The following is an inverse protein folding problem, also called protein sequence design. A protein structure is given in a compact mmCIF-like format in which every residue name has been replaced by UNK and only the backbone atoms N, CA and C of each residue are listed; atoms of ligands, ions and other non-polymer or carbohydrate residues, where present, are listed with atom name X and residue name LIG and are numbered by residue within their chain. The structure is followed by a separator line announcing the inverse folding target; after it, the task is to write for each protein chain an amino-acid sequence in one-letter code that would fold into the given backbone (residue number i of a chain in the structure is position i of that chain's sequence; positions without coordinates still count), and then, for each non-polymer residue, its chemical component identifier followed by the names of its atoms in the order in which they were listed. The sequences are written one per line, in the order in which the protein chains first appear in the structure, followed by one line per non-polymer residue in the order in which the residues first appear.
data_IF_844328974169
#
_entry.id   IF_844328974169
#
_cell.length_a   1.000
_cell.length_b   1.000
_cell.length_c   1.000
_cell.angle_alpha   90.00
_cell.angle_beta   90.00
_cell.angle_gamma   90.00
#
_symmetry.space_group_name_H-M   'P 1'
#
loop_
_entity.id
_entity.type
_entity.pdbx_description
1 polymer ?
#
# COMPACT_ATOMS: atom_id res chain seq x y z
N UNK A 1 53.21 25.76 -4.97
CA UNK A 1 52.41 25.17 -3.74
C UNK A 1 51.73 26.25 -3.25
N UNK A 2 50.31 26.46 -3.83
CA UNK A 2 49.31 25.57 -4.18
C UNK A 2 48.97 24.42 -3.56
N UNK A 3 48.34 24.90 -1.94
CA UNK A 3 47.63 23.86 -0.89
C UNK A 3 47.45 24.72 0.20
N UNK A 4 45.94 25.04 0.72
CA UNK A 4 44.64 24.41 1.04
C UNK A 4 43.93 25.31 0.55
N UNK A 5 43.30 25.45 -0.37
CA UNK A 5 42.07 26.23 -0.80
C UNK A 5 41.30 25.21 -0.81
N UNK A 6 40.74 24.52 0.55
CA UNK A 6 39.80 22.98 0.14
C UNK A 6 39.18 22.64 1.49
N UNK A 7 37.84 23.08 1.63
CA UNK A 7 37.22 23.06 3.26
C UNK A 7 35.76 23.57 2.96
N UNK A 8 35.23 23.21 1.64
CA UNK A 8 34.07 24.03 1.63
C UNK A 8 33.37 22.45 0.61
N UNK A 9 33.22 21.60 0.94
CA UNK A 9 32.03 20.23 0.28
C UNK A 9 32.12 19.33 1.44
N UNK A 10 30.88 18.52 1.19
CA UNK A 10 29.99 17.32 1.70
C UNK A 10 29.16 18.21 3.19
N UNK A 11 28.58 18.46 2.73
CA UNK A 11 26.97 18.31 2.52
C UNK A 11 25.54 18.02 1.35
N UNK A 12 26.01 17.29 0.98
CA UNK A 12 25.24 16.65 -0.47
C UNK A 12 24.31 15.47 0.81
N UNK A 13 23.60 15.95 1.82
CA UNK A 13 23.17 15.02 2.11
C UNK A 13 21.42 14.47 2.04
N UNK A 14 21.52 13.01 1.38
CA UNK A 14 20.35 12.51 1.07
C UNK A 14 19.32 12.91 0.39
N UNK A 15 19.24 13.16 -0.76
CA UNK A 15 17.96 12.94 -1.59
C UNK A 15 17.93 11.06 -1.44
N UNK A 16 17.27 11.07 -0.67
CA UNK A 16 16.54 9.76 -0.52
C UNK A 16 14.92 9.89 -1.07
N UNK A 17 15.32 9.85 -2.32
CA UNK A 17 13.73 9.57 -2.99
C UNK A 17 13.45 7.99 -2.65
N UNK A 18 13.27 7.75 -1.20
CA UNK A 18 12.12 6.81 -0.96
C UNK A 18 11.07 7.54 -0.90
N UNK A 19 10.50 6.51 -2.00
CA UNK A 19 9.03 6.34 -2.16
C UNK A 19 7.90 6.87 -1.21
N UNK A 20 8.09 7.85 -1.02
CA UNK A 20 7.63 8.36 1.17
C UNK A 20 6.50 7.65 1.32
N UNK A 21 5.85 6.94 0.41
CA UNK A 21 4.25 6.51 1.23
C UNK A 21 4.33 4.80 1.31
N UNK A 22 5.52 4.35 0.92
CA UNK A 22 5.41 2.97 1.07
C UNK A 22 6.13 2.16 2.83
N UNK A 23 4.77 1.62 3.16
CA UNK A 23 4.36 1.41 4.84
C UNK A 23 4.72 -0.23 4.18
N UNK A 24 5.50 -1.00 5.29
CA UNK A 24 5.79 -1.79 5.91
C UNK A 24 4.61 -2.92 6.26
N UNK A 25 4.06 -3.84 6.00
CA UNK A 25 3.52 -4.75 6.95
C UNK A 25 4.03 -5.98 7.59
N UNK A 26 3.59 -6.01 8.81
CA UNK A 26 4.58 -7.16 9.26
C UNK A 26 6.15 -7.37 8.54
N UNK A 27 7.08 -5.89 8.17
CA UNK A 27 8.47 -6.41 7.66
C UNK A 27 8.27 -6.55 6.52
N UNK A 28 7.48 -6.63 5.15
CA UNK A 28 6.95 -6.74 3.98
C UNK A 28 6.46 -5.43 3.19
N UNK A 29 7.33 -5.48 2.39
CA UNK A 29 6.27 -4.81 1.40
C UNK A 29 5.77 -5.31 0.36
N UNK A 30 4.34 -4.71 0.52
CA UNK A 30 3.26 -5.48 -0.58
C UNK A 30 3.11 -4.09 -1.73
N UNK A 31 3.17 -4.80 -2.81
CA UNK A 31 2.38 -3.89 -3.90
C UNK A 31 1.14 -3.81 -4.55
N UNK A 32 -0.02 -3.72 -3.59
CA UNK A 32 -1.09 -3.35 -4.03
C UNK A 32 -1.82 -3.17 -4.86
N UNK A 33 -2.57 -3.97 -6.08
CA UNK A 33 -3.35 -3.49 -7.38
C UNK A 33 -4.62 -3.06 -7.05
N UNK A 34 -5.43 -1.67 -7.19
CA UNK A 34 -6.35 -1.35 -7.09
C UNK A 34 -7.15 -1.32 -8.33
N UNK A 35 -8.41 -1.87 -8.70
CA UNK A 35 -9.28 -1.76 -9.34
C UNK A 35 -10.61 -1.46 -8.66
N UNK A 36 -11.05 -0.12 -10.02
CA UNK A 36 -12.25 0.40 -9.75
C UNK A 36 -13.30 -0.70 -10.89
N UNK A 37 -14.48 -0.30 -10.27
CA UNK A 37 -15.87 -1.04 -10.98
C UNK A 37 -16.33 0.30 -11.67
N UNK A 38 -17.46 -0.05 -12.32
CA UNK A 38 -18.13 1.03 -12.81
C UNK A 38 -18.97 2.44 -12.53
N UNK A 39 -19.13 1.71 -10.81
CA UNK A 39 -19.73 2.64 -9.93
C UNK A 39 -17.85 2.97 -8.89
N UNK A 40 -18.26 4.17 -8.94
CA UNK A 40 -16.54 4.98 -8.36
C UNK A 40 -16.09 4.29 -7.28
N UNK A 41 -17.45 3.56 -6.71
CA UNK A 41 -17.60 4.03 -4.88
C UNK A 41 -17.00 1.98 -4.72
N UNK A 42 -17.19 1.41 -6.13
CA UNK A 42 -17.05 -0.12 -6.07
C UNK A 42 -15.37 -0.32 -6.35
N UNK A 43 -14.82 -1.24 -5.53
CA UNK A 43 -13.51 -1.35 -5.86
C UNK A 43 -12.82 -3.14 -5.44
N UNK A 44 -12.16 -3.73 -6.19
CA UNK A 44 -11.07 -4.68 -5.89
C UNK A 44 -9.81 -4.22 -5.83
N UNK A 45 -9.16 -5.02 -4.74
CA UNK A 45 -8.06 -4.57 -4.44
C UNK A 45 -7.08 -6.73 -4.58
N UNK A 46 -6.35 -6.22 -5.45
CA UNK A 46 -5.20 -7.89 -5.28
C UNK A 46 -4.22 -7.47 -4.53
N UNK A 47 -3.74 -8.77 -3.41
CA UNK A 47 -2.21 -7.99 -3.03
C UNK A 47 -1.39 -9.33 -3.25
N UNK A 48 -0.58 -9.11 -4.21
CA UNK A 48 0.20 -10.36 -4.11
C UNK A 48 1.11 -10.84 -3.92
N UNK A 49 1.44 -12.00 -3.02
CA UNK A 49 3.22 -12.29 -2.91
C UNK A 49 2.57 -12.36 -1.30
N UNK A 50 0.85 -12.95 -1.02
CA UNK A 50 0.29 -13.02 0.63
C UNK A 50 0.92 -13.91 1.06
N UNK A 51 1.68 -14.62 0.76
CA UNK A 51 2.46 -16.05 1.20
C UNK A 51 3.37 -15.73 2.05
N UNK A 52 4.13 -13.85 1.89
CA UNK A 52 4.91 -13.73 2.95
C UNK A 52 4.55 -13.39 4.43
N UNK A 53 3.65 -12.84 4.26
CA UNK A 53 3.12 -12.82 5.66
C UNK A 53 1.35 -12.82 5.18
N UNK A 54 0.58 -13.31 5.51
CA UNK A 54 -0.86 -13.25 5.14
C UNK A 54 -1.20 -12.15 6.09
N UNK A 55 -1.23 -11.76 7.21
CA UNK A 55 -1.48 -10.66 8.27
C UNK A 55 -1.43 -9.63 7.65
N UNK A 56 0.39 -9.06 6.76
CA UNK A 56 0.47 -8.51 6.85
C UNK A 56 -0.04 -8.10 5.16
N UNK A 57 -0.26 -9.18 4.43
CA UNK A 57 -1.23 -8.71 3.08
C UNK A 57 -2.55 -7.89 3.30
N UNK A 58 -3.07 -8.78 4.47
CA UNK A 58 -4.39 -8.49 4.88
C UNK A 58 -4.32 -6.64 5.07
N UNK A 59 -3.62 -6.23 6.04
CA UNK A 59 -3.57 -4.58 6.58
C UNK A 59 -3.11 -3.91 5.36
N UNK A 60 -1.95 -4.43 4.47
CA UNK A 60 -1.82 -3.98 3.25
C UNK A 60 -2.95 -3.44 2.59
N UNK A 61 -3.79 -4.43 2.29
CA UNK A 61 -5.41 -4.61 1.39
C UNK A 61 -6.40 -3.42 2.00
N UNK A 62 -5.99 -3.42 3.28
CA UNK A 62 -7.46 -2.47 3.88
C UNK A 62 -6.76 -1.38 4.05
N UNK A 63 -5.21 -0.46 4.15
CA UNK A 63 -4.85 0.30 4.03
C UNK A 63 -5.07 0.88 2.19
N UNK A 64 -5.09 0.25 1.47
CA UNK A 64 -4.75 0.72 0.15
C UNK A 64 -6.65 1.35 -0.02
N UNK A 65 -7.25 0.33 0.29
CA UNK A 65 -8.82 0.71 0.33
C UNK A 65 -8.69 2.12 1.52
N UNK A 66 -8.45 1.93 2.55
CA UNK A 66 -8.74 3.25 3.44
C UNK A 66 -8.21 4.38 2.23
N UNK A 67 -7.10 4.47 2.31
CA UNK A 67 -6.49 5.24 1.38
C UNK A 67 -7.08 6.13 -0.05
N UNK A 68 -7.42 4.85 -1.14
CA UNK A 68 -8.45 5.09 -2.03
C UNK A 68 -9.79 5.74 -1.29
N UNK A 69 -10.53 6.05 -0.36
CA UNK A 69 -11.64 6.11 -0.13
C UNK A 69 -11.75 7.78 0.60
N UNK A 70 -10.08 7.55 1.24
CA UNK A 70 -10.18 9.21 2.11
C UNK A 70 -10.28 10.17 0.66
N UNK A 71 -9.36 9.74 -0.01
CA UNK A 71 -8.60 10.69 -1.85
C UNK A 71 -9.95 10.69 -2.49
N UNK A 72 -10.78 10.10 -2.61
CA UNK A 72 -11.91 10.11 -3.55
C UNK A 72 -12.88 10.45 -3.15
N UNK A 73 -13.19 10.56 -1.91
CA UNK A 73 -14.43 10.37 -1.11
C UNK A 73 -14.90 11.11 0.16
N UNK A 74 -13.62 11.48 0.87
CA UNK A 74 -13.58 11.96 1.88
C UNK A 74 -13.52 10.97 3.21
N UNK A 75 -14.06 9.72 2.92
CA UNK A 75 -14.41 8.75 4.02
C UNK A 75 -13.31 7.57 4.27
N UNK A 76 -12.88 7.38 5.45
CA UNK A 76 -11.78 6.41 5.41
C UNK A 76 -13.03 4.49 5.71
N UNK A 77 -14.61 5.06 5.72
CA UNK A 77 -15.18 3.73 6.01
C UNK A 77 -15.30 3.08 4.66
N UNK A 78 -15.32 1.98 4.68
CA UNK A 78 -15.55 0.52 3.35
C UNK A 78 -16.91 -0.33 4.50
N UNK A 79 -17.83 -0.46 3.33
CA UNK A 79 -18.49 -1.82 3.09
C UNK A 79 -17.98 -2.87 2.31
N UNK A 80 -17.89 -4.41 3.32
CA UNK A 80 -17.03 -5.23 2.63
C UNK A 80 -17.87 -6.17 2.32
N UNK A 81 -17.83 -6.28 1.00
CA UNK A 81 -18.37 -7.85 0.48
C UNK A 81 -17.22 -8.84 0.57
N UNK A 82 -15.63 -8.62 0.43
CA UNK A 82 -14.62 -9.73 0.80
C UNK A 82 -13.91 -8.60 1.74
N UNK A 83 -13.74 -8.68 2.75
CA UNK A 83 -13.08 -7.97 3.66
C UNK A 83 -11.77 -8.63 4.42
N UNK A 84 -11.04 -8.03 4.94
CA UNK A 84 -9.49 -8.40 5.35
C UNK A 84 -9.41 -9.65 6.05
N UNK A 85 -10.64 -8.99 6.86
CA UNK A 85 -11.15 -10.64 8.18
C UNK A 85 -11.43 -11.61 7.68
N UNK A 86 -12.26 -11.52 6.19
CA UNK A 86 -12.86 -12.76 5.77
C UNK A 86 -11.40 -13.55 5.35
N UNK A 87 -10.87 -13.26 4.33
CA UNK A 87 -9.87 -13.77 3.83
C UNK A 87 -8.86 -15.14 5.10
N UNK A 88 -9.52 -16.39 4.89
CA UNK A 88 -8.26 -17.24 5.83
C UNK A 88 -7.26 -18.00 4.80
N UNK A 89 -7.29 -17.51 3.63
CA UNK A 89 -6.24 -18.42 3.14
C UNK A 89 -5.61 -18.06 1.54
N UNK A 90 -4.52 -18.20 1.16
CA UNK A 90 -3.77 -17.26 0.31
C UNK A 90 -4.35 -18.34 -0.91
N UNK A 91 -4.57 -17.30 -2.27
CA UNK A 91 -5.14 -17.99 -3.76
C UNK A 91 -3.97 -18.81 -4.26
N UNK A 92 -4.22 -20.06 -5.22
CA UNK A 92 -2.85 -20.83 -5.53
C UNK A 92 -1.73 -19.76 -6.58
N UNK A 93 -2.53 -18.40 -6.98
CA UNK A 93 -1.37 -17.58 -7.58
C UNK A 93 -0.35 -16.49 -5.76
N UNK A 94 -0.91 -17.29 -5.29
CA UNK A 94 0.11 -16.63 -3.89
C UNK A 94 -0.63 -15.01 -3.78
N UNK A 95 -1.35 -14.99 -3.99
CA UNK A 95 -2.22 -13.56 -3.70
C UNK A 95 -3.70 -13.95 -2.91
N UNK A 96 -3.86 -12.02 -2.10
CA UNK A 96 -5.46 -11.96 -1.85
C UNK A 96 -5.90 -11.19 -2.56
N UNK A 97 -7.42 -11.13 -2.38
CA UNK A 97 -8.33 -10.49 -3.13
C UNK A 97 -9.39 -9.71 -2.46
N UNK A 98 -9.32 -8.56 -2.12
CA UNK A 98 -10.48 -7.94 -1.37
C UNK A 98 -11.43 -7.38 -2.23
N UNK A 99 -12.47 -7.19 -1.94
CA UNK A 99 -13.82 -6.12 -2.54
C UNK A 99 -14.72 -5.72 -1.53
N UNK A 100 -14.87 -4.08 -2.14
CA UNK A 100 -15.70 -3.43 -0.75
C UNK A 100 -16.34 -1.90 -1.61
N UNK A 101 -17.23 -1.35 -1.06
CA UNK A 101 -17.68 0.25 -1.55
C UNK A 101 -17.19 0.80 -0.50
N UNK A 102 -16.58 2.42 -1.01
CA UNK A 102 -16.53 3.32 0.09
C UNK A 102 -17.62 3.69 0.58
N UNK A 103 -18.07 4.05 2.13
CA UNK A 103 -19.58 4.73 2.63
C UNK A 103 -19.21 5.84 2.79
N UNK A 104 -20.00 6.64 1.92
CA UNK A 104 -20.20 8.22 2.19
C UNK A 104 -21.46 8.40 2.71
#
# INVERSE_FOLDING_TARGET
MLVILFSLFLLIGCTARINENRVAFDGVMFNTKLKIASDKKDFEITVPRAHRSLNGAREAGRYEATIYCVNKFGTSDVTWDLGPDDVSEILSNNSINLKGRCRI
#
